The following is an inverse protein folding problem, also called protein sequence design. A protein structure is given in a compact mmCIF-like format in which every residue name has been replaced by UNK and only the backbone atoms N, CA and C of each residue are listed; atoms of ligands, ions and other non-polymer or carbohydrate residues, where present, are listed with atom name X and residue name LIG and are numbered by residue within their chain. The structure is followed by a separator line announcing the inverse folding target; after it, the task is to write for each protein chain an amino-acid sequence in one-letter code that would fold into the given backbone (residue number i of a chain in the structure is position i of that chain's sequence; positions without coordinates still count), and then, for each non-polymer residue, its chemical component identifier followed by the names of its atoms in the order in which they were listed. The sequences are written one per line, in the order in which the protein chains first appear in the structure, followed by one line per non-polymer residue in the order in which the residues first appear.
data_IF_864926348433
#
_entry.id   IF_864926348433
#
_cell.length_a   1.000
_cell.length_b   1.000
_cell.length_c   1.000
_cell.angle_alpha   90.00
_cell.angle_beta   90.00
_cell.angle_gamma   90.00
#
_symmetry.space_group_name_H-M   'P 1'
#
loop_
_entity.id
_entity.type
_entity.pdbx_description
1 polymer ?
#
# COMPACT_ATOMS: atom_id res chain seq x y z
N UNK A 1 46.40 -6.10 14.14
CA UNK A 1 45.57 -6.11 15.06
C UNK A 1 44.10 -6.49 14.65
N UNK A 2 43.45 -7.19 14.67
CA UNK A 2 42.41 -8.26 13.72
C UNK A 2 41.29 -7.21 14.40
N UNK A 3 40.27 -6.26 13.51
CA UNK A 3 39.30 -5.45 13.51
C UNK A 3 37.99 -6.58 13.44
N UNK A 4 37.52 -7.42 14.65
CA UNK A 4 36.40 -7.95 14.82
C UNK A 4 35.09 -6.80 14.79
N UNK A 5 34.86 -6.44 13.57
CA UNK A 5 33.52 -5.72 13.58
C UNK A 5 32.18 -6.66 13.87
N UNK A 6 32.07 -7.43 14.71
CA UNK A 6 31.06 -8.23 15.45
C UNK A 6 29.82 -7.18 15.57
N UNK A 7 28.58 -7.50 15.07
CA UNK A 7 27.34 -6.47 14.94
C UNK A 7 27.12 -5.93 16.36
N UNK A 8 27.41 -4.43 15.99
CA UNK A 8 26.99 -3.69 17.35
C UNK A 8 25.34 -3.10 17.74
N UNK A 9 24.64 -3.67 17.97
CA UNK A 9 23.70 -3.64 18.28
C UNK A 9 22.98 -2.29 19.64
N UNK A 10 23.04 -1.52 18.91
CA UNK A 10 22.40 0.04 19.73
C UNK A 10 21.21 0.00 19.70
N UNK A 11 20.92 -0.27 21.35
CA UNK A 11 19.73 0.38 21.66
C UNK A 11 19.45 1.30 22.04
N UNK A 12 18.74 2.48 21.43
CA UNK A 12 18.43 3.88 21.69
C UNK A 12 17.37 3.47 22.51
N UNK A 13 17.70 3.93 23.87
CA UNK A 13 16.29 4.30 24.88
C UNK A 13 16.05 5.76 25.31
N UNK A 14 15.18 6.38 25.56
CA UNK A 14 14.93 7.82 26.08
C UNK A 14 15.00 8.91 25.25
N UNK A 15 14.54 8.57 24.00
CA UNK A 15 14.37 9.99 23.21
C UNK A 15 13.69 11.16 24.01
N UNK A 16 14.48 12.27 24.09
CA UNK A 16 13.70 13.51 24.69
C UNK A 16 13.32 14.45 23.42
N UNK A 17 12.41 14.04 22.92
CA UNK A 17 11.23 14.89 21.89
C UNK A 17 10.32 16.01 22.78
N UNK A 18 10.84 17.11 22.87
CA UNK A 18 10.25 18.24 23.37
C UNK A 18 8.93 18.06 22.48
N UNK A 19 7.25 18.62 22.69
CA UNK A 19 6.09 18.76 22.46
C UNK A 19 5.96 19.19 20.88
N UNK A 20 6.80 20.18 20.91
CA UNK A 20 6.54 20.86 19.11
C UNK A 20 7.54 19.89 18.28
N UNK A 21 8.85 19.45 18.68
CA UNK A 21 9.55 18.63 17.41
C UNK A 21 8.58 17.26 17.45
N UNK A 22 7.72 17.03 18.36
CA UNK A 22 6.83 15.88 17.78
C UNK A 22 5.77 15.95 17.04
N UNK A 23 4.87 17.42 17.46
CA UNK A 23 3.85 17.82 16.88
C UNK A 23 4.69 17.93 15.03
N UNK A 24 5.48 19.01 15.32
CA UNK A 24 6.50 18.59 14.10
C UNK A 24 6.85 18.00 12.92
N UNK A 25 7.05 16.80 13.65
CA UNK A 25 7.44 15.68 12.85
C UNK A 25 6.24 15.07 12.57
N UNK A 26 4.65 14.93 13.38
CA UNK A 26 3.48 14.47 12.93
C UNK A 26 3.20 15.13 11.58
N UNK A 27 3.25 16.73 11.98
CA UNK A 27 2.63 16.95 10.27
C UNK A 27 3.51 16.85 9.30
N UNK A 28 4.86 16.67 9.43
CA UNK A 28 5.54 16.27 8.27
C UNK A 28 5.51 14.85 7.64
N UNK A 29 4.92 13.86 8.24
CA UNK A 29 4.49 12.53 8.44
C UNK A 29 3.48 12.48 7.26
N UNK A 30 1.89 13.11 7.92
CA UNK A 30 0.87 13.55 7.53
C UNK A 30 0.70 14.00 6.33
N UNK A 31 1.71 14.97 6.06
CA UNK A 31 2.02 15.72 4.42
C UNK A 31 2.74 14.73 3.63
N UNK A 32 3.71 13.88 3.95
CA UNK A 32 4.30 12.79 3.68
C UNK A 32 3.51 12.04 3.01
N UNK A 33 2.54 11.74 3.54
CA UNK A 33 1.60 10.12 3.52
C UNK A 33 1.27 10.48 2.29
N UNK A 34 0.55 11.82 1.82
CA UNK A 34 -0.36 12.29 0.40
C UNK A 34 0.58 11.52 -0.45
N UNK A 35 1.89 11.93 -0.99
CA UNK A 35 2.27 11.60 -2.59
C UNK A 35 2.93 9.95 -1.90
N UNK A 36 2.90 9.63 -0.96
CA UNK A 36 2.70 8.09 -0.47
C UNK A 36 1.21 7.51 -0.98
N UNK A 37 0.20 8.16 -0.46
CA UNK A 37 -1.34 7.46 -1.42
C UNK A 37 -1.23 7.23 -2.85
N UNK A 38 -0.41 8.60 -3.15
CA UNK A 38 -0.69 8.49 -4.81
C UNK A 38 0.08 7.27 -5.48
N UNK A 39 1.06 6.98 -5.20
CA UNK A 39 2.10 5.95 -4.90
C UNK A 39 1.10 4.47 -5.36
N UNK A 40 0.88 4.32 -3.69
CA UNK A 40 0.25 2.80 -3.45
C UNK A 40 -1.33 3.27 -3.93
N UNK A 41 -2.16 3.76 -4.60
CA UNK A 41 -3.27 3.96 -5.50
C UNK A 41 -3.04 3.44 -6.97
N UNK A 42 -2.01 4.07 -7.53
CA UNK A 42 -1.41 3.12 -8.77
C UNK A 42 -1.26 1.73 -8.56
N UNK A 43 -0.46 1.43 -7.49
CA UNK A 43 0.12 -0.04 -7.34
C UNK A 43 -1.24 -0.97 -6.80
N UNK A 44 -1.97 -0.81 -6.30
CA UNK A 44 -3.24 -1.29 -6.15
C UNK A 44 -4.52 -0.75 -6.97
N UNK A 45 -4.25 -0.11 -8.17
CA UNK A 45 -5.05 0.07 -8.90
C UNK A 45 -4.61 -0.90 -10.00
N UNK A 46 -3.59 -1.24 -11.09
CA UNK A 46 -2.76 -2.18 -11.06
C UNK A 46 -3.23 -3.84 -10.65
N UNK A 47 -2.54 -4.24 -9.53
CA UNK A 47 -3.23 -4.77 -8.95
C UNK A 47 -4.88 -5.27 -8.75
N UNK A 48 -5.45 -4.66 -8.71
CA UNK A 48 -6.70 -4.77 -9.08
C UNK A 48 -7.08 -4.83 -10.49
N UNK A 49 -6.54 -3.86 -11.43
CA UNK A 49 -6.90 -4.49 -12.86
C UNK A 49 -6.30 -5.72 -12.80
N UNK A 50 -5.53 -6.08 -12.78
CA UNK A 50 -4.65 -7.82 -12.73
C UNK A 50 -5.73 -9.02 -12.11
N UNK A 51 -6.40 -8.39 -10.86
CA UNK A 51 -7.25 -9.62 -10.55
C UNK A 51 -8.46 -9.15 -11.08
N UNK A 52 -9.22 -8.08 -10.85
CA UNK A 52 -10.07 -7.46 -11.23
C UNK A 52 -10.46 -8.00 -13.24
N UNK A 53 -9.61 -7.94 -13.51
CA UNK A 53 -9.88 -8.31 -15.17
C UNK A 53 -9.80 -10.09 -15.23
N UNK A 54 -9.07 -10.54 -14.87
CA UNK A 54 -9.25 -12.33 -14.19
C UNK A 54 -10.55 -12.90 -13.70
N UNK A 55 -10.74 -12.29 -12.33
CA UNK A 55 -11.90 -12.54 -12.10
C UNK A 55 -13.42 -11.89 -12.34
N UNK A 56 -12.98 -10.75 -12.64
CA UNK A 56 -14.16 -10.38 -13.11
C UNK A 56 -14.72 -10.33 -14.47
N UNK A 57 -13.42 -10.55 -15.10
CA UNK A 57 -14.07 -10.81 -16.51
C UNK A 57 -14.30 -12.05 -17.02
N UNK A 58 -14.16 -12.97 -16.03
CA UNK A 58 -14.71 -14.41 -16.15
C UNK A 58 -15.89 -14.50 -15.99
N UNK A 59 -16.22 -13.94 -14.39
CA UNK A 59 -17.73 -13.46 -13.67
C UNK A 59 -18.47 -12.63 -14.74
N UNK A 60 -18.27 -11.79 -15.12
CA UNK A 60 -18.70 -10.75 -16.24
C UNK A 60 -19.08 -11.51 -17.13
N UNK A 61 -18.09 -12.32 -18.18
CA UNK A 61 -18.60 -12.71 -18.96
C UNK A 61 -19.44 -14.10 -19.09
N UNK A 62 -19.48 -14.33 -17.96
CA UNK A 62 -20.54 -15.44 -17.71
C UNK A 62 -21.83 -15.34 -17.21
N UNK A 63 -22.11 -13.97 -16.64
CA UNK A 63 -23.27 -13.62 -16.34
C UNK A 63 -23.95 -12.49 -17.87
N UNK A 64 -23.09 -11.82 -18.76
CA UNK A 64 -23.31 -11.40 -20.10
C UNK A 64 -23.66 -12.84 -20.91
N UNK A 65 -23.23 -14.24 -21.32
CA UNK A 65 -23.45 -15.00 -21.66
C UNK A 65 -25.03 -15.35 -21.00
N UNK A 66 -25.38 -15.59 -20.01
CA UNK A 66 -26.64 -15.86 -19.28
C UNK A 66 -27.85 -15.01 -19.22
N UNK A 67 -27.48 -13.76 -19.42
CA UNK A 67 -28.71 -12.72 -19.62
C UNK A 67 -29.22 -13.10 -21.05
N UNK A 68 -27.84 -12.69 -22.20
CA UNK A 68 -27.97 -12.82 -23.79
C UNK A 68 -29.00 -14.28 -24.32
N UNK A 69 -29.13 -14.84 -23.20
CA UNK A 69 -30.11 -16.36 -23.33
C UNK A 69 -31.48 -15.97 -22.63
N UNK A 70 -31.05 -15.46 -22.00
CA UNK A 70 -33.06 -14.59 -21.49
C UNK A 70 -33.37 -14.28 -22.45
N UNK A 71 -32.98 -13.42 -22.82
CA UNK A 71 -33.42 -12.43 -24.08
C UNK A 71 -33.95 -13.02 -25.09
N UNK A 72 -33.71 -13.98 -25.19
CA UNK A 72 -33.90 -15.27 -26.60
C UNK A 72 -35.32 -16.18 -26.60
N UNK A 73 -36.22 -16.30 -25.00
CA UNK A 73 -37.43 -16.81 -24.92
C UNK A 73 -38.41 -15.96 -24.94
#
# INVERSE_FOLDING_TARGET
MSDNNANREVTVVDIKMPFISMVVFLVKLSIAAIPALIIVSFILGLLSALFGGLFGGMFGGMFHGFDAEMHRF
#
